data_IF_634368146998
#
_entry.id   IF_634368146998
#
_cell.length_a   1.000
_cell.length_b   1.000
_cell.length_c   1.000
_cell.angle_alpha   90.00
_cell.angle_beta   90.00
_cell.angle_gamma   90.00
#
_symmetry.space_group_name_H-M   'P 1'
#
loop_
_entity.id
_entity.type
_entity.pdbx_description
1 polymer ?
#
# COMPACT_ATOMS: atom_id res chain seq x y z
N UNK A 1 -8.77 -3.50 -20.38
CA UNK A 1 -9.65 -1.92 -20.24
C UNK A 1 -8.66 -0.81 -19.45
N UNK A 2 -8.21 0.08 -20.24
CA UNK A 2 -7.13 1.03 -19.54
C UNK A 2 -8.02 1.49 -17.88
N UNK A 3 -6.38 1.89 -16.85
CA UNK A 3 -6.91 2.11 -15.65
C UNK A 3 -7.65 2.98 -15.54
N UNK A 4 -8.03 3.75 -16.59
CA UNK A 4 -8.48 4.96 -16.47
C UNK A 4 -10.12 5.22 -16.33
N UNK A 5 -10.23 4.06 -17.47
CA UNK A 5 -11.99 3.37 -17.17
C UNK A 5 -12.42 3.09 -16.51
N UNK A 6 -11.52 2.02 -15.76
CA UNK A 6 -11.58 0.94 -14.21
C UNK A 6 -11.95 2.09 -13.53
N UNK A 7 -11.52 3.27 -13.48
CA UNK A 7 -11.51 4.36 -12.28
C UNK A 7 -12.84 5.18 -12.58
N UNK A 8 -13.48 5.64 -13.50
CA UNK A 8 -14.48 6.11 -13.99
C UNK A 8 -15.69 5.12 -13.74
N UNK A 9 -15.38 3.71 -14.14
CA UNK A 9 -16.61 2.87 -13.80
C UNK A 9 -16.31 3.18 -13.05
N UNK A 10 -15.72 2.69 -11.55
CA UNK A 10 -15.99 2.14 -10.28
C UNK A 10 -16.44 3.48 -9.29
N UNK A 11 -16.29 4.62 -10.37
CA UNK A 11 -17.22 5.80 -9.85
C UNK A 11 -18.54 6.01 -10.10
N UNK A 12 -19.00 5.83 -11.45
CA UNK A 12 -20.18 5.50 -11.62
C UNK A 12 -21.12 4.76 -10.63
N UNK A 13 -20.44 3.26 -10.86
CA UNK A 13 -20.87 2.34 -10.13
C UNK A 13 -21.13 3.00 -8.01
N UNK A 14 -20.36 3.51 -7.74
CA UNK A 14 -20.12 3.73 -6.64
C UNK A 14 -21.61 4.67 -6.35
N UNK A 15 -21.68 6.02 -7.31
CA UNK A 15 -22.98 6.48 -7.11
C UNK A 15 -24.10 5.86 -7.26
N UNK A 16 -24.13 5.09 -8.32
CA UNK A 16 -25.32 4.01 -8.36
C UNK A 16 -25.51 3.29 -7.50
N UNK A 17 -24.70 2.76 -6.39
CA UNK A 17 -24.90 1.70 -5.77
C UNK A 17 -25.21 2.95 -4.23
N UNK A 18 -25.22 3.77 -3.74
CA UNK A 18 -25.74 5.20 -3.11
C UNK A 18 -27.05 5.36 -3.52
N UNK A 19 -27.21 5.39 -4.94
CA UNK A 19 -28.53 5.76 -5.47
C UNK A 19 -29.83 5.33 -5.14
N UNK A 20 -29.09 3.44 -4.61
CA UNK A 20 -30.20 2.63 -4.62
C UNK A 20 -30.43 2.59 -2.71
N UNK A 21 -29.91 3.71 -1.95
CA UNK A 21 -30.49 3.75 -0.38
C UNK A 21 -30.70 5.30 -0.32
N UNK A 22 -30.96 6.08 -1.46
CA UNK A 22 -31.15 7.51 -0.43
C UNK A 22 -32.08 8.30 -1.72
N UNK A 23 -33.42 8.42 -1.81
CA UNK A 23 -34.05 9.74 -2.59
C UNK A 23 -33.61 10.73 -2.21
N UNK A 24 -33.69 11.04 -3.82
CA UNK A 24 -32.55 11.98 -4.51
C UNK A 24 -32.25 13.56 -3.06
N UNK A 25 -31.44 13.28 -2.69
CA UNK A 25 -30.92 14.75 -2.01
C UNK A 25 -29.63 14.61 -3.04
N UNK A 26 -28.87 15.62 -3.66
CA UNK A 26 -27.96 16.50 -4.55
C UNK A 26 -26.65 16.69 -3.34
N UNK A 27 -26.71 15.11 -2.58
CA UNK A 27 -25.25 14.96 -1.50
C UNK A 27 -23.98 15.81 -2.58
N UNK A 28 -23.37 16.90 -2.64
CA UNK A 28 -22.44 17.50 -3.37
C UNK A 28 -20.95 16.53 -3.58
N UNK A 29 -20.88 16.17 -4.61
CA UNK A 29 -19.67 15.27 -4.83
C UNK A 29 -18.57 15.47 -3.65
N UNK A 30 -18.21 14.50 -2.79
CA UNK A 30 -16.99 14.46 -2.33
C UNK A 30 -15.38 14.42 -3.31
N UNK A 31 -15.22 15.50 -4.15
CA UNK A 31 -14.22 15.24 -5.00
C UNK A 31 -13.15 15.01 -4.43
N UNK A 32 -12.53 15.50 -3.57
CA UNK A 32 -11.84 14.94 -2.52
C UNK A 32 -11.51 13.66 -2.01
N UNK A 33 -12.48 13.15 -1.31
CA UNK A 33 -12.58 11.58 -1.06
C UNK A 33 -12.49 10.79 -2.61
N UNK A 34 -12.71 10.90 -3.30
CA UNK A 34 -12.88 10.26 -4.74
C UNK A 34 -11.60 10.48 -5.50
N UNK A 35 -10.89 11.31 -5.50
CA UNK A 35 -9.59 11.45 -5.94
C UNK A 35 -9.01 10.77 -5.07
N UNK A 36 -8.97 11.06 -3.91
CA UNK A 36 -7.56 9.84 -3.14
C UNK A 36 -7.71 8.86 -3.33
N UNK A 37 -9.34 8.17 -2.78
CA UNK A 37 -9.52 6.71 -3.42
C UNK A 37 -8.84 5.98 -4.89
N UNK A 38 -9.70 6.93 -6.04
CA UNK A 38 -9.15 6.94 -7.06
C UNK A 38 -7.01 6.35 -7.10
N UNK A 39 -6.64 7.68 -6.60
CA UNK A 39 -4.94 7.78 -6.36
C UNK A 39 -4.69 6.63 -5.86
N UNK A 40 -5.26 6.38 -4.39
CA UNK A 40 -4.57 4.88 -3.86
C UNK A 40 -4.77 3.83 -4.69
N UNK A 41 -5.50 3.21 -5.35
CA UNK A 41 -6.09 2.64 -6.14
C UNK A 41 -5.05 2.41 -7.11
N UNK A 42 -4.64 3.12 -8.20
CA UNK A 42 -3.53 3.74 -8.80
C UNK A 42 -2.38 3.33 -8.83
N UNK A 43 -1.80 3.97 -7.00
CA UNK A 43 -0.58 3.55 -6.46
C UNK A 43 -0.66 1.82 -6.48
N UNK A 44 -1.81 1.39 -5.66
CA UNK A 44 -2.03 -0.17 -5.38
C UNK A 44 -1.45 -0.59 -6.95
N UNK A 45 -2.30 -0.52 -8.03
CA UNK A 45 -1.87 -0.83 -9.41
C UNK A 45 -0.69 -0.91 -9.55
N UNK A 46 -0.05 0.41 -9.61
CA UNK A 46 1.43 0.45 -10.33
C UNK A 46 2.29 -0.22 -9.03
N UNK A 47 2.06 -0.20 -8.03
CA UNK A 47 3.10 -1.32 -6.62
C UNK A 47 2.66 -2.68 -6.84
N UNK A 48 1.47 -3.20 -6.86
CA UNK A 48 1.05 -4.46 -6.66
C UNK A 48 0.37 -4.93 -7.76
N UNK A 49 0.02 -4.20 -8.64
CA UNK A 49 -0.88 -4.58 -9.76
C UNK A 49 -2.20 -5.35 -9.05
N UNK A 50 -2.80 -4.40 -7.52
CA UNK A 50 -3.64 -5.00 -7.23
C UNK A 50 -4.75 -3.13 -6.99
N UNK A 51 -5.67 -3.78 -6.65
CA UNK A 51 -6.60 -2.51 -6.09
C UNK A 51 -6.93 -2.47 -4.83
N UNK A 52 -6.49 -1.46 -4.18
CA UNK A 52 -6.33 -1.58 -2.56
C UNK A 52 -7.18 -0.95 -2.11
N UNK A 53 -8.39 -0.38 -2.78
CA UNK A 53 -9.78 0.11 -1.99
C UNK A 53 -10.56 -1.01 -2.53
N UNK A 54 -11.18 -2.23 -1.87
CA UNK A 54 -12.18 -2.97 -1.86
C UNK A 54 -13.08 -3.11 -0.78
N UNK A 55 -14.81 -2.54 -1.11
CA UNK A 55 -15.23 -2.93 0.48
C UNK A 55 -15.47 -4.62 0.84
N UNK A 56 -15.19 -5.33 -0.36
CA UNK A 56 -15.64 -7.00 -0.41
C UNK A 56 -14.48 -7.63 -0.04
N UNK A 57 -13.14 -7.42 0.13
CA UNK A 57 -11.94 -7.58 0.40
C UNK A 57 -11.74 -7.38 1.65
N UNK A 58 -11.60 -7.35 2.88
CA UNK A 58 -11.29 -7.77 4.38
C UNK A 58 -9.53 -6.92 4.31
N UNK A 59 -8.75 -7.75 3.77
CA UNK A 59 -7.36 -8.11 3.78
C UNK A 59 -6.59 -5.93 3.17
N UNK A 60 -7.72 -5.70 2.01
CA UNK A 60 -7.30 -4.73 1.76
C UNK A 60 -8.14 -3.30 2.16
N UNK A 61 -9.11 -3.66 2.63
CA UNK A 61 -9.97 -2.60 3.67
C UNK A 61 -9.09 -2.56 4.68
N UNK A 62 -8.78 -3.16 5.36
CA UNK A 62 -7.74 -2.97 6.91
C UNK A 62 -6.30 -2.54 5.96
N UNK A 63 -5.80 -2.72 5.00
CA UNK A 63 -4.44 -2.21 4.38
C UNK A 63 -4.74 -0.47 4.12
N UNK A 64 -5.92 -0.34 3.29
CA UNK A 64 -6.60 0.97 3.25
C UNK A 64 -6.77 1.89 4.99
N UNK A 65 -6.94 1.23 5.78
CA UNK A 65 -7.20 1.96 6.90
C UNK A 65 -6.46 2.38 7.72
N UNK A 66 -5.14 1.18 7.82
CA UNK A 66 -3.84 1.56 8.25
C UNK A 66 -3.35 2.18 7.82
N UNK A 67 -3.16 2.55 6.35
CA UNK A 67 -2.62 3.67 5.80
C UNK A 67 -2.95 5.29 5.88
N UNK A 68 -4.42 5.04 5.94
CA UNK A 68 -5.65 6.66 6.24
C UNK A 68 -4.87 6.88 7.96
N UNK A 69 -4.95 5.53 8.52
CA UNK A 69 -4.33 6.26 9.95
C UNK A 69 -3.34 6.58 10.43
N UNK A 70 -2.48 5.90 9.28
CA UNK A 70 -1.01 6.99 9.15
C UNK A 70 -1.11 8.39 8.84
N UNK A 71 -1.81 8.52 7.58
CA UNK A 71 -2.14 10.04 7.06
C UNK A 71 -2.53 10.70 7.96
N UNK A 72 -3.68 10.32 9.08
CA UNK A 72 -3.90 10.87 9.92
C UNK A 72 -3.41 11.38 11.30
N UNK A 73 -2.70 10.54 11.89
CA UNK A 73 -1.45 10.77 12.52
C UNK A 73 -0.21 11.66 12.33
N UNK A 74 -0.06 11.65 11.25
CA UNK A 74 0.87 12.30 10.58
C UNK A 74 0.15 13.76 10.45
N UNK A 75 -0.46 13.93 10.05
CA UNK A 75 -1.62 15.51 9.84
C UNK A 75 -1.73 16.03 11.43
N UNK A 76 -1.55 15.23 12.29
CA UNK A 76 -1.77 16.24 13.42
C UNK A 76 -0.45 17.20 13.67
N UNK A 77 -0.51 18.44 14.07
CA UNK A 77 0.39 18.56 14.92
C UNK A 77 0.61 18.52 15.93
N UNK A 78 2.36 17.95 16.40
CA UNK A 78 2.83 17.83 16.74
C UNK A 78 3.49 18.53 18.41
N UNK A 79 2.59 18.62 19.19
CA UNK A 79 3.08 19.03 20.76
C UNK A 79 5.13 18.76 20.70
N UNK A 80 5.43 17.62 20.47
CA UNK A 80 6.79 16.79 20.63
C UNK A 80 7.34 17.58 19.83
N UNK A 81 7.07 18.06 18.43
CA UNK A 81 8.03 18.75 17.44
C UNK A 81 8.22 20.59 17.97
N UNK A 82 7.63 21.02 18.72
CA UNK A 82 7.29 22.10 19.06
C UNK A 82 8.24 22.06 20.17
N UNK A 83 8.06 21.27 21.14
CA UNK A 83 9.20 21.36 22.63
C UNK A 83 9.85 19.77 22.80
N UNK A 84 10.86 19.81 21.97
CA UNK A 84 11.50 18.46 21.77
C UNK A 84 12.15 17.89 23.09
N UNK A 85 11.91 18.50 24.08
CA UNK A 85 12.32 17.59 25.95
C UNK A 85 11.27 16.95 25.93
N UNK A 86 9.75 17.23 25.65
CA UNK A 86 8.92 16.23 25.36
C UNK A 86 8.65 15.36 24.37
N UNK A 87 9.38 14.51 23.84
CA UNK A 87 9.62 13.38 22.92
C UNK A 87 9.43 11.91 23.36
N UNK A 88 9.74 12.03 24.86
CA UNK A 88 9.83 10.52 25.27
C UNK A 88 8.52 10.39 25.57
N UNK A 89 7.68 11.52 25.80
CA UNK A 89 6.70 11.07 26.47
C UNK A 89 5.45 11.30 25.75
N UNK A 90 5.26 11.26 24.74
CA UNK A 90 4.67 10.57 23.50
C UNK A 90 3.26 11.39 24.10
N UNK A 91 2.85 12.83 24.55
CA UNK A 91 1.56 13.45 25.87
C UNK A 91 0.58 13.46 24.55
N UNK A 92 0.60 12.86 22.94
CA UNK A 92 -0.70 12.87 22.40
C UNK A 92 -0.75 11.33 22.00
N UNK A 93 0.07 10.56 21.82
CA UNK A 93 0.12 9.35 21.65
C UNK A 93 -0.27 8.61 20.15
N UNK A 94 0.33 10.33 19.23
CA UNK A 94 0.54 10.48 18.34
C UNK A 94 1.41 9.10 17.64
N UNK A 95 2.77 9.20 18.39
CA UNK A 95 4.21 8.32 17.63
C UNK A 95 3.49 6.86 17.98
N UNK A 96 3.09 6.29 19.03
CA UNK A 96 1.84 5.07 19.13
C UNK A 96 1.16 4.78 18.15
N UNK A 97 0.47 5.92 17.80
CA UNK A 97 -1.12 5.45 16.91
C UNK A 97 -0.45 4.81 15.76
N UNK A 98 0.55 5.64 15.39
CA UNK A 98 1.78 5.91 13.78
C UNK A 98 2.18 4.33 13.59
N UNK A 99 3.03 4.04 15.01
CA UNK A 99 3.58 2.79 14.93
C UNK A 99 3.18 1.91 14.89
N UNK A 100 1.49 1.74 15.50
CA UNK A 100 0.46 0.53 15.49
C UNK A 100 0.18 0.52 13.82
N UNK A 101 -0.67 1.62 13.27
CA UNK A 101 -1.20 1.62 12.19
C UNK A 101 0.20 1.37 11.13
N UNK A 102 1.27 1.40 11.06
CA UNK A 102 2.57 1.33 10.47
C UNK A 102 2.77 -0.13 10.33
N UNK A 103 2.25 -0.66 11.61
CA UNK A 103 2.82 -2.04 12.12
C UNK A 103 1.72 -2.98 11.31
N UNK A 104 0.76 -2.70 11.36
CA UNK A 104 -0.13 -3.22 10.55
C UNK A 104 -0.49 -3.44 9.18
N UNK A 105 0.06 -1.69 8.67
CA UNK A 105 0.26 -1.73 6.87
C UNK A 105 1.73 -3.02 6.40
N UNK A 106 2.42 -3.09 7.07
CA UNK A 106 3.84 -4.10 7.10
C UNK A 106 3.51 -5.45 7.39
N UNK A 107 2.86 -5.74 8.38
CA UNK A 107 2.07 -6.88 8.32
C UNK A 107 1.31 -7.30 7.17
N UNK A 108 0.40 -6.65 6.59
CA UNK A 108 -1.05 -6.69 5.32
C UNK A 108 0.25 -6.74 3.99
N UNK A 109 1.73 -6.11 4.05
CA UNK A 109 2.05 -5.94 2.65
C UNK A 109 3.10 -7.23 2.68
N UNK A 110 3.52 -7.56 3.90
CA UNK A 110 4.57 -8.67 4.06
C UNK A 110 3.60 -9.86 3.26
N UNK A 111 2.12 -10.36 3.75
CA UNK A 111 1.28 -11.29 3.21
C UNK A 111 1.63 -11.02 1.45
N UNK A 112 1.27 -9.69 0.62
CA UNK A 112 1.02 -9.38 -0.27
C UNK A 112 2.69 -9.83 -1.12
N UNK A 113 3.66 -9.38 -0.46
CA UNK A 113 4.94 -9.74 -1.30
C UNK A 113 5.37 -11.61 -1.20
N UNK A 114 4.61 -11.62 -0.22
CA UNK A 114 5.00 -13.46 -0.13
C UNK A 114 4.10 -14.01 -0.77
N UNK A 115 3.10 -13.59 -1.52
CA UNK A 115 1.66 -14.13 -2.23
C UNK A 115 2.47 -13.94 -3.78
N UNK A 116 3.41 -13.09 -3.82
CA UNK A 116 3.75 -12.56 -5.45
C UNK A 116 5.10 -13.43 -5.71
N UNK A 117 5.90 -13.81 -4.15
CA UNK A 117 7.12 -14.70 -3.96
C UNK A 117 6.51 -16.08 -4.78
N UNK A 118 5.41 -16.87 -3.89
CA UNK A 118 4.97 -18.30 -4.25
C UNK A 118 4.18 -18.09 -5.94
N UNK A 119 3.49 -17.05 -6.23
CA UNK A 119 3.35 -17.02 -7.47
C UNK A 119 4.19 -17.08 -9.07
N UNK A 120 5.68 -16.60 -8.67
CA UNK A 120 6.91 -16.64 -9.41
C UNK A 120 7.39 -17.73 -9.01
N UNK A 121 6.98 -18.72 -7.95
CA UNK A 121 7.75 -20.30 -7.83
C UNK A 121 6.84 -20.86 -8.56
N UNK A 122 5.59 -20.62 -8.57
CA UNK A 122 4.54 -21.78 -9.46
C UNK A 122 4.70 -21.48 -10.81
N UNK A 123 5.56 -20.34 -11.46
CA UNK A 123 5.60 -19.82 -12.69
C UNK A 123 4.39 -19.25 -13.17
N UNK A 124 4.06 -18.33 -12.27
CA UNK A 124 3.38 -17.62 -12.59
C UNK A 124 3.80 -16.22 -13.47
N UNK A 125 3.10 -15.62 -14.05
CA UNK A 125 3.48 -14.53 -15.38
C UNK A 125 4.00 -13.27 -14.47
N UNK A 126 4.83 -12.58 -14.77
CA UNK A 126 5.21 -11.23 -13.95
C UNK A 126 4.52 -10.64 -14.52
N UNK A 127 3.74 -9.49 -13.54
CA UNK A 127 3.58 -8.23 -13.65
C UNK A 127 3.94 -6.90 -14.41
N UNK A 128 5.07 -6.92 -14.35
CA UNK A 128 5.97 -5.66 -14.39
C UNK A 128 5.81 -4.38 -13.56
N UNK A 129 4.99 -4.82 -12.50
CA UNK A 129 5.05 -3.64 -11.10
C UNK A 129 6.23 -3.86 -10.63
N UNK A 130 6.07 -2.59 -9.73
CA UNK A 130 7.09 -2.17 -9.00
C UNK A 130 7.46 -3.34 -7.77
N UNK A 131 6.68 -4.22 -7.56
CA UNK A 131 7.17 -5.50 -6.70
C UNK A 131 8.05 -6.06 -7.57
N UNK A 132 7.56 -6.59 -8.47
CA UNK A 132 8.25 -7.66 -9.41
C UNK A 132 9.72 -6.80 -9.47
N UNK A 133 9.92 -5.82 -10.22
CA UNK A 133 11.06 -4.86 -10.28
C UNK A 133 12.02 -5.37 -8.78
N UNK A 134 11.22 -4.99 -7.78
CA UNK A 134 12.30 -4.78 -6.85
C UNK A 134 12.22 -6.54 -5.84
N UNK A 135 11.61 -7.71 -7.02
CA UNK A 135 12.52 -8.94 -6.37
C UNK A 135 12.91 -8.90 -7.36
N UNK A 136 13.03 -8.77 -8.38
CA UNK A 136 14.41 -8.95 -9.61
C UNK A 136 15.52 -8.27 -9.08
N UNK A 137 15.52 -7.35 -8.55
CA UNK A 137 17.05 -6.12 -8.25
C UNK A 137 17.48 -7.39 -6.85
N UNK A 138 16.37 -7.86 -6.11
CA UNK A 138 16.81 -8.66 -5.05
C UNK A 138 17.76 -9.92 -5.25
N UNK A 139 16.80 -10.47 -6.14
CA UNK A 139 17.61 -11.87 -6.77
C UNK A 139 18.76 -11.00 -7.82
N UNK A 140 19.17 -10.37 -8.57
CA UNK A 140 20.01 -10.18 -9.29
C UNK A 140 21.77 -9.66 -7.75
N UNK A 141 20.84 -8.82 -7.27
CA UNK A 141 22.11 -8.75 -5.78
C UNK A 141 22.16 -9.79 -5.18
N UNK A 142 21.18 -11.36 -4.74
CA UNK A 142 21.91 -12.56 -4.67
C UNK A 142 22.72 -13.27 -5.27
N UNK A 143 22.51 -13.31 -6.70
CA UNK A 143 22.98 -13.86 -7.72
C UNK A 143 24.18 -13.59 -7.64
N UNK A 144 24.62 -12.02 -7.51
CA UNK A 144 26.11 -10.92 -7.67
C UNK A 144 27.22 -11.79 -6.20
N UNK A 145 26.40 -11.73 -5.10
CA UNK A 145 26.71 -12.01 -3.84
C UNK A 145 26.92 -13.83 -3.65
N UNK A 146 26.53 -14.51 -4.41
CA UNK A 146 26.99 -15.71 -4.77
C UNK A 146 28.28 -16.07 -5.28
N UNK A 147 28.25 -15.32 -6.69
CA UNK A 147 29.35 -15.82 -7.56
C UNK A 147 30.79 -14.58 -6.91
N UNK A 148 30.36 -13.42 -5.83
CA UNK A 148 31.59 -13.29 -5.83
C UNK A 148 31.94 -13.87 -4.55
N UNK A 149 30.93 -14.88 -3.59
CA UNK A 149 31.86 -15.70 -2.74
C UNK A 149 32.71 -16.70 -3.15
N UNK A 150 31.55 -17.36 -4.33
CA UNK A 150 32.42 -18.63 -5.26
C UNK A 150 33.47 -18.17 -5.73
N UNK A 151 34.18 -16.87 -6.67
CA UNK A 151 35.54 -16.49 -7.00
C UNK A 151 36.22 -16.33 -6.34
N UNK A 152 35.97 -15.76 -4.56
CA UNK A 152 36.96 -15.70 -3.61
C UNK A 152 36.85 -17.33 -2.90
N UNK A 153 36.29 -18.02 -2.82
CA UNK A 153 36.53 -19.32 -1.91
C UNK A 153 37.21 -20.00 -2.81
N UNK A 154 37.29 -20.29 -4.76
CA UNK A 154 37.45 -20.94 -5.42
C UNK A 154 38.46 -20.44 -6.06
N UNK A 155 39.16 -19.16 -6.51
CA UNK A 155 39.38 -18.76 -7.68
C UNK A 155 41.27 -19.04 -7.12
N UNK A 156 41.51 -19.76 -6.32
CA UNK A 156 43.03 -20.00 -5.86
C UNK A 156 43.09 -21.56 -5.86
N UNK A 157 42.87 -22.44 -6.60
CA UNK A 157 43.13 -23.60 -6.96
C UNK A 157 42.47 -23.44 -8.37
#
# INVERSE_FOLDING_TARGET
MSVRRKCVDNMLLWKENQGNLVEEKMNGIEVVRYIFLASFNMLGNLMLSRDLVDPDSKETSDFFNAINGIMEWGGHPNISDLFSWLRWLDLQGLRRKMDRDMGKALDIAATFVKERIEEHKAGGEKREDFLDVLLELKEAKMNLLNYLNWRSTYSYW
#
